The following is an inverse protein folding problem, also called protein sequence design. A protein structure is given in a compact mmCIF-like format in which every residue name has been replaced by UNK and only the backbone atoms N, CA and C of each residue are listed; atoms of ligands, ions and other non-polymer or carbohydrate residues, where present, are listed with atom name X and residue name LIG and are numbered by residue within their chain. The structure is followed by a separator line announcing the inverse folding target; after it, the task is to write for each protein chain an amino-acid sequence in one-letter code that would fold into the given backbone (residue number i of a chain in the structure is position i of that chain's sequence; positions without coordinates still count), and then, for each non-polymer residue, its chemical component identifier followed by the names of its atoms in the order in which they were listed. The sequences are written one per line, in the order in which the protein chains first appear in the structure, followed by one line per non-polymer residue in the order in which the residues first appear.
data_IF_445938961958
#
_entry.id   IF_445938961958
#
_cell.length_a   1.000
_cell.length_b   1.000
_cell.length_c   1.000
_cell.angle_alpha   90.00
_cell.angle_beta   90.00
_cell.angle_gamma   90.00
#
_symmetry.space_group_name_H-M   'P 1'
#
loop_
_entity.id
_entity.type
_entity.pdbx_description
1 polymer ?
#
# COMPACT_ATOMS: atom_id res chain seq x y z
N UNK A 1 19.21 -4.28 -16.62
CA UNK A 1 18.28 -3.89 -18.17
C UNK A 1 19.57 -3.94 -18.55
N UNK A 2 18.94 -4.16 -19.96
CA UNK A 2 19.28 -3.61 -21.38
C UNK A 2 18.61 -2.98 -22.06
N UNK A 3 18.88 -1.51 -22.63
CA UNK A 3 17.83 -0.47 -23.22
C UNK A 3 19.07 -0.21 -24.46
N UNK A 4 18.42 -0.31 -25.83
CA UNK A 4 18.69 0.35 -26.81
C UNK A 4 17.83 1.62 -27.27
N UNK A 5 17.90 3.14 -26.85
CA UNK A 5 16.73 4.52 -26.96
C UNK A 5 15.85 3.67 -26.38
N UNK A 6 14.62 4.11 -26.76
CA UNK A 6 13.72 3.97 -25.93
C UNK A 6 12.82 2.30 -26.35
N UNK A 7 13.68 1.33 -26.21
CA UNK A 7 13.53 -0.12 -26.19
C UNK A 7 14.16 -0.74 -25.18
N UNK A 8 13.20 -1.81 -24.09
CA UNK A 8 13.83 -2.62 -23.76
C UNK A 8 14.30 -4.07 -24.36
N UNK A 9 15.58 -3.98 -24.80
CA UNK A 9 15.85 -5.45 -25.16
C UNK A 9 16.20 -6.86 -24.53
N UNK A 10 16.63 -6.56 -23.09
CA UNK A 10 16.87 -7.39 -22.31
C UNK A 10 16.29 -7.23 -20.56
N UNK A 11 15.93 -7.76 -19.80
CA UNK A 11 16.32 -8.23 -18.61
C UNK A 11 17.02 -9.60 -17.83
N UNK A 12 18.01 -8.99 -17.30
CA UNK A 12 18.63 -10.36 -16.49
C UNK A 12 18.17 -10.44 -15.15
N UNK A 13 17.55 -11.54 -14.52
CA UNK A 13 16.84 -12.05 -13.24
C UNK A 13 18.12 -12.66 -12.63
N UNK A 14 18.55 -12.78 -11.37
CA UNK A 14 19.07 -13.57 -10.13
C UNK A 14 18.75 -13.87 -9.34
N UNK A 15 18.51 -15.37 -9.04
CA UNK A 15 17.80 -16.44 -8.26
C UNK A 15 18.78 -16.02 -6.71
N UNK A 16 17.46 -15.73 -5.90
CA UNK A 16 18.13 -15.76 -4.70
C UNK A 16 18.59 -16.38 -3.91
N UNK A 17 18.03 -17.60 -4.44
CA UNK A 17 18.28 -18.89 -3.85
C UNK A 17 19.34 -19.93 -4.44
N UNK A 18 19.86 -19.73 -5.41
CA UNK A 18 20.55 -20.66 -6.41
C UNK A 18 21.76 -19.45 -6.68
N UNK A 19 21.57 -18.36 -6.81
CA UNK A 19 22.20 -16.92 -7.07
C UNK A 19 22.73 -16.94 -8.73
N UNK A 20 22.05 -18.18 -9.66
CA UNK A 20 21.92 -18.18 -10.82
C UNK A 20 21.23 -17.12 -11.34
N UNK A 21 22.03 -16.72 -12.61
CA UNK A 21 21.82 -16.09 -13.52
C UNK A 21 20.69 -16.01 -15.13
N UNK A 22 19.62 -15.63 -15.04
CA UNK A 22 19.06 -16.00 -16.71
C UNK A 22 18.77 -14.45 -17.32
N UNK A 23 19.08 -14.00 -18.32
CA UNK A 23 19.14 -13.08 -19.10
C UNK A 23 17.64 -13.55 -20.34
N UNK A 24 16.95 -12.83 -20.00
CA UNK A 24 15.51 -13.23 -20.88
C UNK A 24 15.35 -11.76 -21.86
N UNK A 25 14.63 -11.93 -23.15
CA UNK A 25 14.67 -10.90 -24.46
C UNK A 25 13.10 -11.41 -24.77
N UNK A 26 12.70 -10.20 -24.82
CA UNK A 26 11.00 -10.01 -25.13
C UNK A 26 10.75 -8.87 -25.90
N UNK A 27 9.26 -9.20 -26.61
CA UNK A 27 9.21 -7.55 -27.57
C UNK A 27 8.86 -7.01 -26.60
N UNK A 28 7.96 -7.82 -25.71
CA UNK A 28 7.44 -6.10 -24.84
C UNK A 28 7.54 -6.79 -23.60
N UNK A 29 8.65 -5.66 -22.11
CA UNK A 29 8.45 -5.71 -20.79
C UNK A 29 7.20 -5.50 -19.89
N UNK A 30 6.83 -6.04 -18.91
CA UNK A 30 5.97 -5.31 -18.00
C UNK A 30 5.95 -5.71 -16.96
N UNK A 31 6.45 -5.06 -16.31
CA UNK A 31 6.73 -3.80 -14.98
C UNK A 31 5.74 -4.41 -14.20
N UNK A 32 5.69 -5.39 -13.30
CA UNK A 32 5.06 -5.98 -12.39
C UNK A 32 5.85 -5.75 -10.90
N UNK A 33 6.58 -5.27 -10.88
CA UNK A 33 7.79 -5.18 -9.50
C UNK A 33 6.95 -4.58 -8.45
N UNK A 34 6.54 -4.59 -7.22
CA UNK A 34 6.41 -3.62 -6.11
C UNK A 34 6.63 -2.22 -6.06
N UNK A 35 7.96 -1.94 -6.39
CA UNK A 35 8.58 -0.72 -6.11
C UNK A 35 8.60 -0.13 -7.62
N UNK A 36 8.09 -0.53 -8.78
CA UNK A 36 8.68 0.04 -9.99
C UNK A 36 10.01 -0.13 -10.40
N UNK A 37 10.38 -1.16 -9.98
CA UNK A 37 12.21 -1.59 -10.48
C UNK A 37 12.55 -0.96 -11.70
N UNK A 38 11.50 -1.88 -12.17
CA UNK A 38 12.20 -1.42 -14.09
C UNK A 38 12.54 -0.05 -14.32
N UNK A 39 12.17 0.74 -14.06
CA UNK A 39 11.53 2.14 -14.51
C UNK A 39 13.04 2.69 -13.76
N UNK A 40 13.41 2.68 -12.75
CA UNK A 40 14.82 3.19 -12.32
C UNK A 40 15.86 2.50 -13.07
N UNK A 41 16.01 1.07 -13.26
CA UNK A 41 16.81 -0.02 -14.00
C UNK A 41 16.82 0.59 -15.22
N UNK A 42 15.61 0.97 -15.75
CA UNK A 42 15.69 0.83 -16.94
C UNK A 42 15.96 2.71 -17.51
N UNK A 43 16.12 3.40 -17.00
CA UNK A 43 16.17 4.99 -16.74
C UNK A 43 14.90 5.64 -17.99
N UNK A 44 13.49 4.81 -17.24
CA UNK A 44 12.06 5.31 -17.90
C UNK A 44 12.16 6.61 -16.80
N UNK A 45 11.21 7.44 -17.75
CA UNK A 45 10.58 8.59 -17.29
C UNK A 45 9.57 7.85 -15.55
N UNK A 46 9.94 8.69 -14.78
CA UNK A 46 8.49 8.27 -13.68
C UNK A 46 8.54 9.76 -12.41
N UNK A 47 7.77 9.49 -11.53
CA UNK A 47 7.74 10.40 -10.48
C UNK A 47 7.93 9.58 -9.36
N UNK A 48 8.43 9.98 -7.94
CA UNK A 48 8.27 9.65 -6.78
C UNK A 48 7.71 10.32 -5.65
N UNK A 49 6.85 9.73 -4.45
CA UNK A 49 6.39 11.03 -3.25
C UNK A 49 5.12 11.39 -3.97
N UNK A 50 4.82 13.23 -3.33
CA UNK A 50 4.33 13.87 -3.60
C UNK A 50 4.26 15.08 -4.42
N UNK A 51 3.12 15.09 -5.46
CA UNK A 51 3.17 15.79 -6.37
C UNK A 51 2.78 17.21 -5.73
N UNK A 52 2.65 18.36 -5.99
CA UNK A 52 2.12 19.73 -5.80
C UNK A 52 1.12 20.30 -6.41
N UNK A 53 0.26 21.22 -5.94
CA UNK A 53 -1.60 21.37 -6.20
C UNK A 53 -0.55 22.36 -7.55
N UNK A 54 0.63 22.91 -7.89
CA UNK A 54 0.91 23.62 -8.99
C UNK A 54 1.55 22.97 -9.76
N UNK A 55 1.72 21.47 -10.10
CA UNK A 55 1.86 20.55 -10.83
C UNK A 55 0.26 20.10 -11.09
N UNK A 56 -0.40 19.31 -10.59
CA UNK A 56 -1.75 18.38 -10.87
C UNK A 56 -2.79 19.70 -10.52
N UNK A 57 -3.01 20.09 -10.36
CA UNK A 57 -4.08 20.79 -9.72
C UNK A 57 -4.95 19.97 -8.70
N UNK A 58 -4.98 19.00 -8.05
CA UNK A 58 -5.59 18.36 -7.11
C UNK A 58 -5.83 19.01 -5.68
N UNK A 59 -7.13 18.98 -5.44
CA UNK A 59 -7.43 19.74 -3.99
C UNK A 59 -6.37 19.51 -3.01
N UNK A 60 -5.98 17.99 -2.77
CA UNK A 60 -5.32 17.57 -1.82
C UNK A 60 -3.49 17.21 -1.95
N UNK A 61 -3.15 17.83 -3.14
CA UNK A 61 -2.03 17.38 -3.47
C UNK A 61 -1.31 18.44 -2.54
N UNK A 62 0.08 18.55 -2.66
CA UNK A 62 1.16 19.51 -1.86
C UNK A 62 0.82 21.01 -2.04
N UNK A 63 0.50 22.11 -1.15
CA UNK A 63 0.10 23.10 -1.44
C UNK A 63 1.34 23.92 -1.44
N UNK A 64 2.68 23.44 -1.43
CA UNK A 64 4.15 24.13 -1.97
C UNK A 64 4.38 22.95 -3.00
N UNK A 65 6.21 23.08 -2.88
CA UNK A 65 6.70 22.22 -3.49
C UNK A 65 6.33 21.01 -3.72
N UNK A 66 6.57 20.28 -4.70
CA UNK A 66 6.80 18.61 -4.36
C UNK A 66 7.64 18.09 -3.83
N UNK A 67 7.36 16.81 -3.31
CA UNK A 67 8.45 16.31 -2.34
C UNK A 67 8.39 14.72 -2.41
N UNK A 68 9.77 14.50 -3.19
CA UNK A 68 9.69 12.82 -3.97
C UNK A 68 9.82 11.71 -2.75
N UNK A 69 10.31 12.40 -1.34
CA UNK A 69 10.51 11.55 0.11
C UNK A 69 9.44 11.46 0.41
N UNK A 70 8.04 12.53 0.57
CA UNK A 70 7.13 11.89 1.05
C UNK A 70 5.91 10.55 0.47
N UNK A 71 5.72 9.40 0.80
CA UNK A 71 5.71 8.23 0.62
C UNK A 71 4.51 8.26 1.64
N UNK A 72 3.88 7.05 1.45
CA UNK A 72 2.88 6.40 2.18
C UNK A 72 3.57 5.66 2.75
N UNK A 73 3.33 5.29 4.25
CA UNK A 73 3.56 4.50 4.96
C UNK A 73 3.67 2.98 4.71
N UNK A 74 4.87 2.17 5.34
CA UNK A 74 4.76 0.69 4.90
C UNK A 74 4.52 0.11 5.86
N UNK A 75 3.57 -1.24 6.29
CA UNK A 75 3.21 -1.60 7.17
C UNK A 75 3.91 -3.32 7.00
N UNK A 76 5.16 -3.85 7.61
CA UNK A 76 5.19 -5.04 8.19
C UNK A 76 3.98 -5.91 8.94
N UNK A 77 3.06 -6.61 7.50
CA UNK A 77 2.29 -7.61 8.34
C UNK A 77 2.08 -8.87 8.87
N UNK A 78 1.43 -9.19 9.83
CA UNK A 78 1.68 -10.24 10.81
C UNK A 78 0.21 -10.58 10.82
N UNK A 79 -0.21 -12.30 11.66
CA UNK A 79 -0.83 -12.88 12.00
C UNK A 79 -1.60 -13.60 13.16
N UNK A 80 -2.29 -13.50 13.98
CA UNK A 80 -2.28 -13.56 15.36
C UNK A 80 -3.57 -14.33 15.48
N UNK A 81 -3.32 -15.12 16.70
CA UNK A 81 -4.93 -16.09 17.20
C UNK A 81 -4.46 -15.17 18.79
N UNK A 82 -5.64 -15.88 19.74
CA UNK A 82 -5.64 -15.55 21.12
C UNK A 82 -6.31 -16.63 21.89
N UNK A 83 -5.48 -17.47 22.91
CA UNK A 83 -5.78 -18.06 23.41
C UNK A 83 -5.62 -17.73 24.79
N UNK A 84 -6.89 -17.56 25.64
CA UNK A 84 -6.82 -17.05 26.74
C UNK A 84 -5.92 -17.99 27.99
N UNK A 85 -5.61 -17.31 28.72
CA UNK A 85 -4.81 -18.18 30.02
C UNK A 85 -3.18 -18.81 29.49
N UNK A 86 -2.85 -18.91 28.07
CA UNK A 86 -1.49 -18.77 27.75
C UNK A 86 -0.84 -18.33 27.88
N UNK A 87 0.35 -18.25 27.80
CA UNK A 87 1.79 -16.86 27.58
C UNK A 87 2.23 -17.51 26.25
N UNK A 88 2.46 -16.75 25.08
CA UNK A 88 3.46 -16.58 23.98
C UNK A 88 4.55 -15.82 23.85
N UNK A 89 4.13 -14.61 25.36
CA UNK A 89 5.04 -13.32 24.70
C UNK A 89 6.76 -13.70 24.05
N UNK A 90 6.72 -13.03 23.25
CA UNK A 90 7.78 -12.67 22.22
C UNK A 90 8.92 -12.47 23.09
N UNK A 91 10.21 -12.68 22.88
CA UNK A 91 11.16 -11.66 23.35
C UNK A 91 11.21 -10.28 22.67
N UNK A 92 11.50 -9.62 23.99
CA UNK A 92 11.74 -7.96 23.50
C UNK A 92 12.61 -6.87 22.74
N UNK A 93 11.93 -7.01 21.99
CA UNK A 93 12.36 -6.17 20.73
C UNK A 93 13.26 -5.12 20.78
N UNK A 94 14.61 -5.05 19.51
CA UNK A 94 15.58 -4.36 20.10
C UNK A 94 15.24 -3.24 20.01
N UNK A 95 14.65 -2.53 18.84
CA UNK A 95 13.66 -1.16 19.07
C UNK A 95 12.65 -0.50 20.05
N UNK A 96 12.29 -1.72 20.63
CA UNK A 96 10.89 -1.44 21.34
C UNK A 96 10.64 0.00 22.42
N UNK A 97 11.93 0.38 23.28
CA UNK A 97 11.89 1.74 24.18
C UNK A 97 11.26 2.45 23.03
N UNK A 98 12.21 2.95 21.90
CA UNK A 98 12.16 3.75 21.05
C UNK A 98 10.43 3.83 20.43
N UNK A 99 10.29 2.93 20.18
CA UNK A 99 8.71 2.69 19.42
C UNK A 99 7.39 2.98 20.71
N UNK A 100 7.69 2.75 21.88
CA UNK A 100 6.91 2.91 22.78
C UNK A 100 6.76 4.58 23.66
N UNK A 101 7.47 5.32 23.27
CA UNK A 101 8.31 6.29 23.52
C UNK A 101 7.61 7.38 22.57
N UNK A 102 7.97 6.97 21.24
CA UNK A 102 7.65 8.12 20.17
C UNK A 102 6.47 8.21 20.31
N UNK A 103 6.28 9.12 20.01
CA UNK A 103 4.92 10.49 19.65
C UNK A 103 5.51 11.43 18.94
N UNK A 104 4.67 11.62 17.89
CA UNK A 104 4.55 12.51 16.52
C UNK A 104 3.59 13.43 16.43
N UNK A 105 4.19 15.12 16.65
CA UNK A 105 3.00 15.81 16.53
C UNK A 105 1.19 15.73 15.56
N UNK A 106 2.11 15.23 14.56
CA UNK A 106 0.83 14.93 13.89
C UNK A 106 -0.24 13.87 14.19
N UNK A 107 -0.11 12.86 15.14
CA UNK A 107 -0.37 11.58 15.75
C UNK A 107 -1.24 11.61 16.97
N UNK A 108 -2.27 11.19 17.45
CA UNK A 108 -3.25 11.60 18.40
C UNK A 108 -2.70 11.32 19.72
N UNK A 109 -1.66 9.75 19.53
CA UNK A 109 -0.97 9.67 20.84
C UNK A 109 0.17 9.25 20.82
N UNK A 110 0.99 8.16 21.68
CA UNK A 110 2.16 7.56 21.09
C UNK A 110 1.68 6.32 20.24
N UNK A 111 2.91 6.23 19.53
CA UNK A 111 2.61 4.92 18.70
C UNK A 111 2.23 3.88 18.48
N UNK A 112 2.66 3.32 20.08
CA UNK A 112 2.33 2.04 20.81
C UNK A 112 0.89 2.60 21.55
N UNK A 113 -0.34 2.14 21.15
CA UNK A 113 -1.27 3.05 21.73
C UNK A 113 -3.00 2.05 21.04
N UNK A 114 -3.72 2.52 21.84
CA UNK A 114 -4.81 2.27 21.06
C UNK A 114 -5.80 3.37 20.27
N UNK A 115 -4.80 4.27 20.57
CA UNK A 115 -5.63 5.67 19.96
C UNK A 115 -5.07 6.03 18.40
N UNK A 116 -5.87 5.86 17.70
CA UNK A 116 -5.43 6.28 16.26
C UNK A 116 -6.51 7.60 15.85
N UNK A 117 -6.42 8.68 14.23
CA UNK A 117 -7.36 9.07 13.66
C UNK A 117 -8.37 8.12 13.05
N UNK A 118 -9.96 8.63 12.83
CA UNK A 118 -10.73 8.07 11.91
C UNK A 118 -10.20 8.86 10.51
N UNK A 119 -9.82 7.76 10.03
CA UNK A 119 -8.87 8.43 8.14
C UNK A 119 -10.28 10.00 7.77
N UNK A 120 -11.05 9.51 7.59
CA UNK A 120 -12.12 10.82 7.01
C UNK A 120 -12.25 11.63 7.66
N UNK A 121 -12.73 11.53 8.90
CA UNK A 121 -12.80 13.05 9.63
C UNK A 121 -12.05 13.61 10.33
N UNK A 122 -10.68 12.88 10.47
CA UNK A 122 -9.49 12.90 11.51
C UNK A 122 -10.04 13.07 12.92
N UNK A 123 -11.40 12.99 13.38
CA UNK A 123 -11.21 12.72 14.53
C UNK A 123 -10.88 11.56 15.52
N UNK A 124 -10.22 11.73 16.93
CA UNK A 124 -9.33 10.52 17.51
C UNK A 124 -10.65 9.76 17.85
N UNK A 125 -10.15 8.36 17.55
CA UNK A 125 -10.99 7.07 17.90
C UNK A 125 -10.05 6.17 18.60
N UNK A 126 -10.56 5.57 19.67
CA UNK A 126 -10.09 4.59 20.37
C UNK A 126 -10.38 2.98 19.86
N UNK A 127 -9.56 1.75 19.67
CA UNK A 127 -10.37 1.01 18.94
C UNK A 127 -8.57 -0.10 20.04
N UNK A 128 -9.40 -1.07 20.89
CA UNK A 128 -8.14 -2.12 21.22
C UNK A 128 -8.36 -3.44 20.25
N UNK A 129 -8.14 -4.63 20.93
CA UNK A 129 -8.26 -5.54 20.37
C UNK A 129 -9.60 -6.43 20.60
N UNK A 130 -10.40 -5.87 21.52
CA UNK A 130 -11.58 -6.54 21.96
C UNK A 130 -12.95 -5.40 22.53
N UNK A 131 -12.13 -4.28 22.32
CA UNK A 131 -13.04 -2.94 22.42
C UNK A 131 -13.02 -1.73 21.80
N UNK A 132 -14.23 -1.53 21.58
CA UNK A 132 -13.96 0.06 20.64
C UNK A 132 -15.14 1.14 21.12
N UNK A 133 -14.90 2.36 21.18
CA UNK A 133 -15.47 3.40 21.62
C UNK A 133 -16.07 4.26 20.01
N UNK A 134 -17.23 4.80 20.30
CA UNK A 134 -17.89 5.60 19.12
C UNK A 134 -16.77 7.18 19.27
N UNK A 135 -16.44 7.75 17.88
CA UNK A 135 -15.64 9.10 17.95
C UNK A 135 -16.70 10.29 18.73
N UNK A 136 -16.33 11.31 18.79
CA UNK A 136 -17.40 12.32 19.08
C UNK A 136 -18.45 12.57 18.07
N UNK A 137 -18.19 12.45 17.09
CA UNK A 137 -19.78 12.23 15.85
C UNK A 137 -20.40 10.81 15.62
N UNK A 138 -19.87 10.51 16.83
CA UNK A 138 -20.82 9.12 17.26
C UNK A 138 -20.55 7.89 16.15
N UNK A 139 -19.66 7.77 15.84
CA UNK A 139 -18.96 6.65 15.08
C UNK A 139 -18.61 5.50 15.37
N UNK A 140 -18.60 4.58 15.64
CA UNK A 140 -17.64 3.16 15.71
C UNK A 140 -17.62 1.78 14.47
N UNK A 141 -15.94 2.29 14.78
CA UNK A 141 -15.49 1.62 14.03
C UNK A 141 -15.46 0.13 13.93
N UNK A 142 -16.07 -0.45 15.50
CA UNK A 142 -14.90 -1.51 15.84
C UNK A 142 -14.09 -2.10 16.58
N UNK A 143 -13.68 -3.09 16.37
CA UNK A 143 -12.53 -3.83 17.14
C UNK A 143 -11.58 -4.19 16.55
N UNK A 144 -10.19 -4.12 16.70
CA UNK A 144 -9.27 -4.36 15.76
C UNK A 144 -9.25 -6.04 15.82
N UNK A 145 -9.98 -7.03 16.52
CA UNK A 145 -9.94 -8.19 16.02
C UNK A 145 -10.93 -8.50 15.06
N UNK A 146 -12.25 -7.92 14.84
CA UNK A 146 -12.85 -8.43 13.83
C UNK A 146 -12.55 -6.86 12.81
N UNK A 147 -12.02 -6.27 12.74
CA UNK A 147 -11.78 -5.73 11.82
C UNK A 147 -10.80 -5.53 10.21
N UNK A 148 -9.85 -6.79 10.79
CA UNK A 148 -8.93 -7.26 9.59
C UNK A 148 -8.79 -8.64 9.68
N UNK A 149 -10.30 -9.99 10.34
CA UNK A 149 -10.60 -10.99 11.10
C UNK A 149 -9.98 -11.93 9.28
N UNK A 150 -9.33 -12.66 9.29
CA UNK A 150 -9.74 -13.38 8.25
C UNK A 150 -10.13 -15.07 8.59
N UNK A 151 -10.04 -15.52 9.32
CA UNK A 151 -10.54 -16.80 10.19
C UNK A 151 -11.52 -16.57 11.18
N UNK A 152 -12.69 -17.38 11.15
CA UNK A 152 -13.47 -16.99 12.27
C UNK A 152 -13.83 -18.58 12.77
N UNK A 153 -13.55 -19.03 13.39
CA UNK A 153 -13.72 -19.91 13.93
C UNK A 153 -15.20 -20.73 14.63
N UNK A 154 -16.47 -19.89 14.38
CA UNK A 154 -17.73 -20.21 14.74
C UNK A 154 -18.17 -20.61 13.09
N UNK A 155 -17.36 -21.07 12.27
CA UNK A 155 -17.98 -21.75 10.91
C UNK A 155 -17.76 -23.31 10.86
N UNK A 156 -16.87 -23.47 11.59
CA UNK A 156 -16.60 -24.77 11.83
C UNK A 156 -17.01 -25.40 13.24
N UNK A 157 -16.98 -26.92 13.23
CA UNK A 157 -17.27 -27.92 14.63
C UNK A 157 -16.82 -26.94 16.25
N UNK A 158 -17.57 -26.85 16.57
CA UNK A 158 -16.89 -26.81 17.88
C UNK A 158 -15.70 -27.27 19.13
N UNK A 159 -14.86 -26.91 19.22
CA UNK A 159 -13.56 -27.09 19.89
C UNK A 159 -12.53 -27.74 18.59
N UNK A 160 -12.72 -27.96 17.26
CA UNK A 160 -11.72 -28.07 16.68
C UNK A 160 -10.57 -26.89 15.69
N UNK A 161 -11.04 -25.54 16.54
CA UNK A 161 -9.67 -24.45 16.14
C UNK A 161 -9.97 -23.45 17.59
N UNK A 162 -8.99 -23.02 18.23
CA UNK A 162 -8.68 -22.80 19.69
C UNK A 162 -9.36 -20.93 19.32
N UNK A 163 -9.08 -20.43 18.28
CA UNK A 163 -9.32 -18.77 17.87
C UNK A 163 -9.74 -18.91 16.38
N UNK A 164 -10.09 -17.58 16.71
CA UNK A 164 -9.95 -16.74 15.23
C UNK A 164 -8.65 -16.27 14.95
N UNK A 165 -8.28 -15.94 13.54
CA UNK A 165 -7.49 -15.58 13.12
C UNK A 165 -7.81 -13.91 12.86
N UNK A 166 -6.78 -12.90 13.29
CA UNK A 166 -6.75 -11.38 12.68
C UNK A 166 -5.45 -11.23 11.97
N UNK A 167 -5.40 -10.27 10.39
CA UNK A 167 -4.76 -9.81 10.30
C UNK A 167 -3.88 -8.27 11.30
N UNK A 168 -2.67 -8.04 11.54
CA UNK A 168 -2.31 -6.85 11.79
C UNK A 168 -2.06 -6.32 10.77
N UNK A 169 -2.54 -5.25 10.43
CA UNK A 169 -2.14 -4.31 9.67
C UNK A 169 -3.29 -3.20 9.57
N UNK A 170 -2.61 -2.64 10.93
CA UNK A 170 -3.08 -1.65 11.65
C UNK A 170 -2.40 -0.13 11.56
N UNK A 171 -3.33 1.08 11.90
CA UNK A 171 -2.82 2.43 11.86
C UNK A 171 -1.42 2.41 13.24
N UNK A 172 -1.33 1.59 14.43
CA UNK A 172 -0.26 1.47 15.06
C UNK A 172 1.14 0.61 14.29
N UNK A 173 0.91 -0.23 13.51
CA UNK A 173 2.18 -0.53 13.12
C UNK A 173 2.22 -0.15 11.37
N UNK A 174 1.97 1.32 11.01
CA UNK A 174 2.19 1.85 9.97
C UNK A 174 3.50 2.39 10.31
N UNK A 175 4.50 2.19 9.36
CA UNK A 175 5.94 2.82 9.08
C UNK A 175 6.35 4.10 8.32
N UNK A 176 6.15 5.24 9.18
CA UNK A 176 6.04 6.48 8.08
C UNK A 176 7.81 7.48 8.71
N UNK A 177 8.83 6.36 9.36
CA UNK A 177 10.06 7.52 9.30
C UNK A 177 11.18 7.37 8.61
N UNK A 178 9.98 6.84 7.01
CA UNK A 178 11.38 7.72 6.12
C UNK A 178 10.50 6.27 4.66
N UNK A 179 11.25 6.69 3.56
CA UNK A 179 10.98 6.34 2.30
C UNK A 179 11.30 5.11 1.83
N UNK A 180 10.70 3.89 1.21
CA UNK A 180 11.86 3.08 0.24
C UNK A 180 12.22 3.26 -1.00
N UNK A 181 11.99 4.86 -1.61
CA UNK A 181 12.06 4.72 -3.02
C UNK A 181 12.72 6.07 -3.06
N UNK A 182 13.85 6.04 -3.87
CA UNK A 182 14.58 7.66 -4.27
C UNK A 182 15.57 7.81 -2.84
N UNK A 183 16.25 6.65 -2.10
CA UNK A 183 16.97 6.83 -1.13
C UNK A 183 18.08 5.83 -1.64
N UNK A 184 19.20 5.97 -1.18
CA UNK A 184 20.18 4.67 -1.05
C UNK A 184 19.59 3.38 -0.95
N UNK A 185 20.10 2.28 -1.09
CA UNK A 185 20.03 0.70 -0.82
C UNK A 185 20.17 0.32 0.88
N UNK A 186 20.86 1.08 1.08
CA UNK A 186 21.28 1.39 2.75
C UNK A 186 20.35 1.74 3.97
N UNK A 187 20.19 3.06 3.21
CA UNK A 187 18.75 3.30 3.93
C UNK A 187 17.38 2.83 3.64
N UNK A 188 17.40 2.26 2.63
CA UNK A 188 15.97 1.47 2.00
C UNK A 188 16.27 0.28 3.28
N UNK A 189 16.88 -0.57 3.37
CA UNK A 189 17.64 -1.52 4.43
C UNK A 189 17.39 -1.19 5.93
N UNK A 190 17.96 0.10 6.11
CA UNK A 190 17.46 0.76 7.41
C UNK A 190 15.73 0.83 8.20
N UNK A 191 15.25 1.39 6.91
CA UNK A 191 13.83 1.53 6.74
C UNK A 191 12.97 0.03 6.83
N UNK A 192 13.36 -0.47 6.43
CA UNK A 192 12.35 -1.97 5.78
C UNK A 192 12.73 -2.57 7.32
N UNK A 193 13.99 -2.93 8.51
CA UNK A 193 14.28 -3.54 9.44
C UNK A 193 13.57 -2.51 10.62
N UNK A 194 13.12 -1.00 10.36
CA UNK A 194 12.44 -0.10 11.79
C UNK A 194 11.22 -0.38 11.13
N UNK A 195 10.61 -1.44 10.10
CA UNK A 195 9.06 -1.34 10.06
C UNK A 195 8.72 -2.47 10.54
N UNK A 196 9.88 -3.54 10.50
CA UNK A 196 9.62 -5.06 10.81
C UNK A 196 9.67 -4.87 12.69
N UNK A 197 10.85 -4.50 12.98
CA UNK A 197 10.70 -3.65 14.42
C UNK A 197 9.61 -2.80 14.98
N UNK A 198 8.95 -2.18 14.28
CA UNK A 198 7.87 -1.40 14.72
C UNK A 198 7.19 -2.43 15.08
N UNK A 199 6.69 -3.51 13.87
CA UNK A 199 5.45 -4.63 13.83
C UNK A 199 5.79 -5.47 15.10
N UNK A 200 6.94 -6.13 15.21
CA UNK A 200 6.96 -6.61 16.69
C UNK A 200 6.75 -5.72 17.48
N UNK A 201 7.72 -4.73 17.79
CA UNK A 201 7.21 -3.87 19.12
C UNK A 201 5.81 -3.97 19.43
N UNK A 202 5.23 -3.64 18.44
CA UNK A 202 3.29 -3.42 18.49
C UNK A 202 3.19 -4.80 19.26
N UNK A 203 3.46 -6.11 18.47
CA UNK A 203 3.22 -7.31 19.09
C UNK A 203 3.48 -7.79 20.81
N UNK A 204 4.79 -7.30 20.93
CA UNK A 204 5.35 -6.97 22.35
C UNK A 204 4.27 -6.64 23.27
N UNK A 205 4.58 -5.11 22.79
CA UNK A 205 3.37 -4.19 23.46
C UNK A 205 1.90 -4.82 23.77
N UNK A 206 1.61 -4.92 22.51
CA UNK A 206 -0.18 -6.00 22.88
C UNK A 206 -0.01 -7.17 23.76
N UNK A 207 1.04 -7.99 24.24
CA UNK A 207 1.01 -8.70 24.77
C UNK A 207 1.78 -8.13 26.33
N UNK A 208 2.22 -7.69 26.48
CA UNK A 208 2.73 -6.73 28.01
C UNK A 208 2.12 -5.97 28.57
N UNK A 209 2.00 -4.78 27.72
CA UNK A 209 1.95 -3.61 28.75
C UNK A 209 0.14 -3.00 28.05
N UNK A 210 0.06 -2.96 27.01
CA UNK A 210 -1.09 -3.09 26.53
C UNK A 210 -2.53 -2.74 27.42
N UNK A 211 -3.13 -1.64 27.14
CA UNK A 211 -4.39 -1.57 29.00
C UNK A 211 -5.28 -2.80 28.13
N UNK A 212 -5.77 -3.59 29.15
CA UNK A 212 -6.83 -4.63 28.93
C UNK A 212 -8.39 -3.61 28.97
N UNK A 213 -9.06 -4.50 28.64
CA UNK A 213 -10.92 -4.15 27.80
C UNK A 213 -10.99 -4.66 29.21
N UNK A 214 -10.94 -5.18 29.76
CA UNK A 214 -11.61 -5.53 31.10
C UNK A 214 -11.02 -5.62 32.49
N UNK A 215 -10.38 -4.37 32.58
CA UNK A 215 -9.78 -3.58 33.19
C UNK A 215 -8.73 -4.58 34.41
N UNK A 216 -9.22 -5.58 34.22
CA UNK A 216 -7.76 -6.67 35.01
C UNK A 216 -6.24 -6.47 34.49
N UNK A 217 -5.75 -4.93 34.53
CA UNK A 217 -4.14 -5.21 34.09
C UNK A 217 -3.93 -5.06 32.84
N UNK A 218 -2.37 -5.00 32.77
CA UNK A 218 -1.90 -4.72 31.04
C UNK A 218 -1.42 -6.04 30.30
N UNK A 219 -1.81 -6.14 28.80
CA UNK A 219 -0.98 -7.40 28.42
C UNK A 219 -1.85 -8.19 28.18
N UNK A 220 -1.81 -9.03 26.95
CA UNK A 220 -2.47 -10.00 26.46
C UNK A 220 -1.54 -11.14 26.35
N UNK A 221 -1.06 -11.68 27.17
CA UNK A 221 0.12 -13.02 26.95
C UNK A 221 -0.15 -14.08 26.05
N UNK A 222 -1.36 -14.35 25.66
CA UNK A 222 -2.17 -14.98 25.12
C UNK A 222 -2.31 -15.07 23.87
N UNK A 223 -1.75 -13.77 23.04
CA UNK A 223 -1.75 -13.32 21.48
C UNK A 223 -0.60 -14.38 20.84
N UNK A 224 -0.39 -15.00 20.24
CA UNK A 224 0.40 -15.71 19.50
C UNK A 224 0.57 -15.50 18.11
N UNK A 225 1.56 -15.12 17.87
CA UNK A 225 1.81 -14.97 16.29
C UNK A 225 1.78 -15.81 15.70
N UNK A 226 1.25 -16.02 14.15
CA UNK A 226 1.13 -17.17 13.17
C UNK A 226 1.45 -17.10 12.30
N UNK A 227 3.21 -17.13 12.07
CA UNK A 227 3.72 -17.56 11.15
C UNK A 227 3.66 -18.45 9.96
N UNK A 228 2.75 -19.64 10.46
CA UNK A 228 2.33 -20.46 9.21
C UNK A 228 1.26 -20.12 8.45
N UNK A 229 0.69 -19.22 9.11
CA UNK A 229 -0.77 -18.36 8.43
C UNK A 229 -0.07 -17.66 7.43
N UNK A 230 0.92 -17.25 7.42
CA UNK A 230 1.56 -15.94 6.43
C UNK A 230 3.13 -16.68 5.72
N UNK A 231 2.86 -18.31 5.70
CA UNK A 231 3.91 -19.20 5.22
C UNK A 231 5.13 -18.51 5.25
N UNK A 232 5.54 -18.14 6.82
CA UNK A 232 6.88 -17.81 6.88
C UNK A 232 7.83 -18.92 8.21
N UNK A 233 8.48 -18.58 8.57
CA UNK A 233 9.44 -19.84 9.54
C UNK A 233 8.43 -18.97 10.85
N UNK A 234 8.70 -20.01 11.64
CA UNK A 234 8.05 -19.68 13.25
C UNK A 234 9.14 -18.40 13.83
N UNK A 235 7.91 -17.68 14.28
CA UNK A 235 8.62 -16.42 15.18
C UNK A 235 8.49 -15.08 13.99
N UNK A 236 8.66 -15.47 12.79
CA UNK A 236 8.54 -14.57 11.42
C UNK A 236 7.25 -13.87 11.25
N UNK A 237 7.40 -12.45 10.91
CA UNK A 237 6.33 -11.51 10.48
C UNK A 237 6.15 -12.19 9.08
N UNK A 238 5.27 -11.69 8.24
CA UNK A 238 4.89 -11.87 6.88
C UNK A 238 5.99 -11.30 5.88
N UNK A 239 6.17 -12.69 4.90
CA UNK A 239 7.44 -12.51 4.08
C UNK A 239 8.33 -11.29 3.62
N UNK A 240 6.93 -10.98 3.33
CA UNK A 240 7.40 -8.94 2.89
C UNK A 240 6.62 -7.83 2.97
N UNK A 241 7.39 -6.70 3.36
CA UNK A 241 6.56 -5.30 3.85
C UNK A 241 5.27 -5.40 2.83
N UNK A 242 4.23 -4.64 3.17
CA UNK A 242 2.92 -4.37 2.87
C UNK A 242 3.51 -3.33 2.24
N UNK A 243 3.70 -2.65 0.99
CA UNK A 243 4.36 -1.05 0.03
C UNK A 243 3.20 -0.92 -0.41
N UNK A 244 2.12 0.13 -0.43
CA UNK A 244 1.00 1.44 -0.65
C UNK A 244 1.56 1.85 -1.59
N UNK A 245 2.77 2.38 -2.28
CA UNK A 245 3.19 3.44 -3.24
C UNK A 245 4.71 3.21 -3.78
N UNK A 246 4.48 2.96 -5.19
CA UNK A 246 6.09 2.65 -5.81
C UNK A 246 6.12 4.30 -6.84
N UNK A 247 7.33 3.73 -7.47
CA UNK A 247 7.75 4.67 -8.87
C UNK A 247 6.38 4.41 -10.10
N UNK A 248 5.93 5.78 -10.44
CA UNK A 248 4.79 5.87 -11.36
C UNK A 248 5.24 6.14 -12.26
N UNK A 249 4.89 5.95 -13.72
CA UNK A 249 5.69 5.99 -14.85
C UNK A 249 4.95 7.68 -15.27
N UNK A 250 5.67 8.36 -15.95
CA UNK A 250 5.37 10.03 -16.64
C UNK A 250 4.58 9.27 -18.08
N UNK A 251 3.75 9.07 -17.93
CA UNK A 251 2.50 8.47 -19.02
C UNK A 251 1.67 9.78 -19.98
N UNK A 252 1.60 8.67 -20.95
CA UNK A 252 0.66 9.46 -21.80
C UNK A 252 -0.45 10.70 -21.08
N UNK A 253 -0.93 10.29 -20.97
CA UNK A 253 -1.99 10.14 -19.61
C UNK A 253 -2.11 10.21 -18.16
N UNK A 254 -2.19 11.32 -17.49
CA UNK A 254 -2.03 10.59 -16.09
C UNK A 254 -3.30 10.84 -15.47
N UNK A 255 -3.45 10.05 -14.50
CA UNK A 255 -4.94 10.43 -13.78
C UNK A 255 -5.02 11.13 -12.83
N UNK A 256 -5.53 11.77 -12.64
CA UNK A 256 -5.89 12.82 -11.00
C UNK A 256 -7.03 12.80 -10.00
N UNK A 257 -7.14 13.48 -9.08
CA UNK A 257 -8.15 13.25 -8.39
C UNK A 257 -9.50 13.79 -9.00
N UNK A 258 -9.36 15.04 -9.49
CA UNK A 258 -10.44 15.47 -10.50
C UNK A 258 -11.18 14.57 -11.58
N UNK A 259 -10.90 13.72 -11.65
CA UNK A 259 -11.30 12.55 -12.83
C UNK A 259 -12.15 11.66 -11.95
N UNK A 260 -11.65 11.28 -10.94
CA UNK A 260 -12.29 10.46 -10.18
C UNK A 260 -12.77 10.64 -8.84
N UNK A 261 -12.88 11.75 -7.83
CA UNK A 261 -13.17 12.56 -6.51
C UNK A 261 -14.26 12.78 -6.53
N UNK A 262 -15.29 12.46 -5.76
CA UNK A 262 -16.64 12.74 -5.70
C UNK A 262 -16.70 14.55 -5.18
N UNK A 263 -16.17 14.75 -4.41
CA UNK A 263 -16.10 16.14 -3.97
C UNK A 263 -15.23 17.10 -5.06
N UNK A 264 -14.56 16.71 -5.82
CA UNK A 264 -13.42 17.16 -6.77
C UNK A 264 -14.41 17.42 -8.31
N UNK A 265 -15.34 16.49 -8.36
CA UNK A 265 -16.29 16.40 -9.75
C UNK A 265 -17.56 17.20 -9.44
N UNK A 266 -17.76 16.69 -8.00
CA UNK A 266 -19.01 17.96 -7.68
C UNK A 266 -18.74 19.45 -7.97
N UNK A 267 -17.84 19.79 -7.43
CA UNK A 267 -17.23 21.00 -7.81
C UNK A 267 -17.14 21.70 -8.58
N UNK A 268 -16.96 21.19 -10.05
CA UNK A 268 -16.83 21.35 -11.35
C UNK A 268 -18.50 21.09 -11.71
N UNK A 269 -19.34 21.03 -11.02
CA UNK A 269 -20.87 20.65 -11.37
C UNK A 269 -20.66 19.09 -12.14
N UNK A 270 -20.33 18.15 -12.02
CA UNK A 270 -20.25 17.59 -12.47
C UNK A 270 -20.84 16.31 -11.49
N UNK A 271 -21.21 15.38 -12.15
CA UNK A 271 -21.29 14.01 -11.69
C UNK A 271 -20.92 12.36 -11.97
N UNK A 272 -20.59 11.47 -11.36
CA UNK A 272 -19.63 10.35 -12.11
C UNK A 272 -18.33 10.64 -12.33
N UNK A 273 -17.56 9.47 -12.45
CA UNK A 273 -16.18 9.62 -12.84
C UNK A 273 -15.73 9.94 -14.10
N UNK A 274 -14.49 10.57 -14.78
CA UNK A 274 -14.69 10.82 -16.13
C UNK A 274 -14.18 9.73 -17.03
N UNK A 275 -15.08 10.06 -18.07
CA UNK A 275 -15.28 8.58 -18.91
C UNK A 275 -14.29 8.91 -20.11
N UNK A 276 -13.51 7.79 -19.57
CA UNK A 276 -12.24 7.60 -21.24
C UNK A 276 -12.50 7.15 -22.46
N UNK A 277 -12.05 7.39 -23.56
CA UNK A 277 -12.25 7.01 -24.83
C UNK A 277 -11.25 5.71 -25.04
N UNK A 278 -10.39 5.60 -24.40
CA UNK A 278 -9.29 4.59 -24.39
C UNK A 278 -9.56 3.56 -22.98
N UNK A 279 -10.32 3.20 -22.22
CA UNK A 279 -10.91 2.66 -21.32
C UNK A 279 -10.71 1.08 -21.30
N UNK A 280 -9.69 0.86 -20.62
CA UNK A 280 -9.28 -0.61 -20.90
C UNK A 280 -9.64 -1.41 -19.20
N UNK A 281 -10.17 -0.98 -18.25
CA UNK A 281 -10.48 -1.39 -17.26
C UNK A 281 -11.02 -0.47 -16.63
N UNK A 282 -11.83 -1.05 -15.33
CA UNK A 282 -12.52 -0.58 -14.12
C UNK A 282 -12.04 -0.58 -13.03
N UNK A 283 -12.49 0.71 -11.59
CA UNK A 283 -12.11 0.19 -10.57
C UNK A 283 -13.24 0.61 -9.61
N UNK A 284 -13.39 0.77 -8.24
CA UNK A 284 -14.17 1.21 -7.23
C UNK A 284 -13.17 1.05 -6.24
N UNK A 285 -12.56 2.07 -5.29
CA UNK A 285 -12.05 2.29 -4.05
C UNK A 285 -11.89 3.49 -3.82
N UNK A 286 -12.09 3.92 -2.64
CA UNK A 286 -11.86 5.32 -1.93
C UNK A 286 -10.32 5.60 -2.47
N UNK A 287 -9.95 7.14 -2.34
CA UNK A 287 -9.27 7.61 -2.63
C UNK A 287 -8.17 7.57 -0.96
N UNK A 288 -7.45 6.26 -0.49
CA UNK A 288 -7.29 5.85 0.54
C UNK A 288 -5.69 6.08 0.78
N UNK A 289 -5.38 7.38 1.54
CA UNK A 289 -4.16 7.25 1.71
C UNK A 289 -3.55 7.79 3.12
N UNK A 290 -2.63 6.11 3.39
CA UNK A 290 -2.33 6.55 4.82
C UNK A 290 -1.18 7.34 4.90
N UNK A 291 -0.85 7.85 6.71
CA UNK A 291 0.00 8.77 7.12
C UNK A 291 1.77 8.52 6.06
N UNK A 292 1.92 9.63 5.76
CA UNK A 292 3.34 9.42 4.93
C UNK A 292 4.72 10.15 5.77
N UNK A 293 5.82 9.81 5.28
CA UNK A 293 7.10 10.03 5.65
C UNK A 293 7.14 11.86 5.52
N UNK A 294 6.49 12.56 5.07
CA UNK A 294 6.31 14.13 5.23
C UNK A 294 5.80 13.97 6.41
N UNK A 295 5.03 13.59 7.04
CA UNK A 295 4.57 13.37 8.93
C UNK A 295 2.93 14.44 7.88
N UNK A 296 2.24 14.15 6.97
CA UNK A 296 0.72 14.13 6.71
C UNK A 296 0.19 12.66 7.18
N UNK A 297 -1.32 13.36 7.34
CA UNK A 297 -2.15 12.43 8.06
C UNK A 297 -3.20 11.57 6.71
N UNK A 298 -3.85 10.85 7.22
CA UNK A 298 -4.93 10.08 6.11
C UNK A 298 -5.22 11.07 5.06
N UNK A 299 -5.64 10.77 3.96
CA UNK A 299 -6.54 11.50 2.87
C UNK A 299 -7.35 10.54 2.60
N UNK A 300 -8.89 10.10 2.83
CA UNK A 300 -9.58 9.40 3.14
C UNK A 300 -10.79 10.01 2.14
N UNK A 301 -10.95 10.49 0.88
CA UNK A 301 -11.88 10.53 0.71
C UNK A 301 -12.56 9.85 -0.62
N UNK A 302 -14.05 9.76 -0.77
CA UNK A 302 -14.76 9.27 -2.03
C UNK A 302 -14.23 9.37 -3.09
N UNK A 303 -14.60 8.23 -4.08
CA UNK A 303 -14.60 8.73 -5.50
C UNK A 303 -15.34 8.20 -6.38
N UNK A 304 -16.15 7.96 -7.40
CA UNK A 304 -16.66 7.55 -8.14
C UNK A 304 -16.24 6.24 -8.14
N UNK A 305 -16.76 5.22 -9.08
CA UNK A 305 -16.14 4.12 -10.08
C UNK A 305 -15.83 4.64 -11.04
N UNK A 306 -14.27 4.36 -11.44
CA UNK A 306 -13.71 5.03 -12.62
C UNK A 306 -13.36 4.18 -13.28
N UNK A 307 -13.20 4.21 -14.99
CA UNK A 307 -12.64 3.63 -15.65
C UNK A 307 -10.72 3.67 -15.82
N UNK A 308 -10.06 2.68 -16.62
CA UNK A 308 -8.80 2.79 -16.42
C UNK A 308 -8.01 2.73 -17.95
N UNK A 309 -7.86 4.36 -18.23
CA UNK A 309 -7.54 4.95 -19.65
C UNK A 309 -6.24 4.43 -19.93
N UNK A 310 -5.65 3.84 -20.99
CA UNK A 310 -4.98 2.91 -21.97
C UNK A 310 -3.62 3.78 -21.75
N UNK A 311 -3.78 5.32 -22.13
CA UNK A 311 -2.97 6.31 -21.66
C UNK A 311 -2.68 6.46 -20.37
N UNK A 312 -2.55 5.83 -19.38
CA UNK A 312 -1.95 5.81 -18.18
C UNK A 312 -0.82 4.67 -18.44
N UNK A 313 -1.42 3.69 -18.83
CA UNK A 313 -0.11 2.74 -19.27
C UNK A 313 0.58 2.45 -20.06
N UNK A 314 0.86 4.03 -20.62
CA UNK A 314 1.80 3.96 -21.82
C UNK A 314 2.84 5.44 -21.26
N UNK A 315 4.39 4.69 -21.28
CA UNK A 315 4.70 5.65 -21.19
C UNK A 315 5.41 7.24 -22.16
N UNK A 316 5.82 7.86 -21.84
CA UNK A 316 6.14 8.92 -22.83
C UNK A 316 6.83 8.76 -23.75
N UNK A 317 8.07 7.83 -23.64
CA UNK A 317 9.21 7.84 -24.22
C UNK A 317 9.41 6.43 -24.92
N UNK A 318 9.45 5.40 -23.58
CA UNK A 318 9.89 3.76 -23.58
C UNK A 318 8.39 3.12 -24.31
N UNK A 319 8.57 2.35 -25.09
CA UNK A 319 7.77 1.73 -26.51
C UNK A 319 7.16 0.31 -26.04
N UNK A 320 8.42 -0.17 -25.12
CA UNK A 320 8.04 -1.77 -25.00
C UNK A 320 8.06 -2.24 -23.47
N UNK A 321 8.54 -1.10 -22.96
CA UNK A 321 7.76 -1.24 -21.61
C UNK A 321 6.27 -0.82 -20.75
N UNK A 322 5.46 -1.67 -20.07
CA UNK A 322 4.08 -1.66 -19.93
C UNK A 322 4.25 -1.53 -18.31
N UNK A 323 3.56 -0.58 -17.53
CA UNK A 323 3.18 -1.12 -16.31
C UNK A 323 1.82 -2.03 -16.05
N UNK A 324 2.44 -3.01 -14.75
CA UNK A 324 1.26 -3.83 -15.21
C UNK A 324 0.82 -4.00 -13.68
N UNK A 325 0.86 -2.95 -12.40
CA UNK A 325 0.40 -2.63 -11.48
C UNK A 325 0.54 -1.44 -11.30
N UNK A 326 0.36 -0.89 -9.86
CA UNK A 326 0.32 0.70 -9.14
C UNK A 326 1.21 1.43 -9.99
N UNK A 327 2.29 0.96 -10.71
CA UNK A 327 3.03 1.99 -11.11
C UNK A 327 2.70 2.53 -12.44
N UNK A 328 1.66 2.79 -13.13
CA UNK A 328 1.09 3.53 -14.01
C UNK A 328 0.96 5.02 -13.72
N UNK A 329 0.32 5.37 -14.79
CA UNK A 329 0.48 7.09 -14.60
C UNK A 329 -0.86 8.09 -13.85
N UNK A 330 -0.45 7.37 -12.48
CA UNK A 330 -1.29 8.27 -11.50
C UNK A 330 -0.54 9.02 -10.47
N UNK A 331 -1.45 9.97 -9.93
CA UNK A 331 -0.61 10.80 -8.77
C UNK A 331 -0.66 10.05 -7.56
N UNK A 332 0.39 10.41 -6.85
CA UNK A 332 0.10 10.09 -5.09
C UNK A 332 -1.38 10.09 -4.27
N UNK A 333 -2.08 11.20 -4.68
CA UNK A 333 -3.53 10.90 -4.67
C UNK A 333 -4.27 10.07 -4.96
N UNK A 334 -4.27 9.85 -6.41
CA UNK A 334 -5.12 8.93 -7.32
C UNK A 334 -4.14 7.35 -7.05
N UNK A 335 -3.16 7.41 -6.65
CA UNK A 335 -2.41 6.18 -6.04
C UNK A 335 -3.28 5.04 -5.19
N UNK A 336 -4.05 6.27 -4.50
CA UNK A 336 -4.98 5.71 -3.14
C UNK A 336 -6.27 4.73 -3.13
N UNK A 337 -6.71 5.22 -4.46
CA UNK A 337 -7.77 4.07 -5.27
C UNK A 337 -7.20 2.93 -6.82
N UNK A 338 -5.63 3.59 -6.94
CA UNK A 338 -5.81 2.31 -8.16
C UNK A 338 -4.35 1.64 -7.75
N UNK A 339 -3.79 1.24 -5.73
CA UNK A 339 -3.33 0.29 -5.89
C UNK A 339 -3.82 -0.80 -5.29
N UNK A 340 -5.26 -0.96 -5.26
CA UNK A 340 -5.64 -2.05 -4.51
C UNK A 340 -5.54 -3.01 -5.69
N UNK A 341 -5.43 -4.52 -4.98
CA UNK A 341 -5.28 -5.95 -5.81
C UNK A 341 -6.50 -5.97 -6.88
N UNK A 342 -7.71 -5.79 -6.82
CA UNK A 342 -9.04 -5.93 -7.85
C UNK A 342 -8.30 -4.62 -9.04
N UNK A 343 -8.13 -3.60 -8.80
CA UNK A 343 -7.64 -2.70 -9.79
C UNK A 343 -6.42 -3.02 -10.41
N UNK A 344 -5.48 -3.25 -9.50
CA UNK A 344 -3.81 -3.73 -10.27
C UNK A 344 -3.99 -4.97 -11.35
N UNK A 345 -5.15 -6.00 -10.66
CA UNK A 345 -5.58 -6.87 -11.38
C UNK A 345 -5.53 -6.61 -13.12
N UNK A 346 -6.89 -5.65 -12.86
CA UNK A 346 -7.13 -5.42 -14.43
C UNK A 346 -6.41 -4.30 -15.21
N UNK A 347 -5.52 -3.92 -14.34
CA UNK A 347 -4.56 -3.30 -15.35
C UNK A 347 -3.27 -4.23 -15.29
N UNK A 348 -2.77 -5.23 -15.31
CA UNK A 348 -2.11 -6.29 -15.56
C UNK A 348 -2.62 -6.92 -16.57
N UNK A 349 -4.06 -7.36 -16.37
CA UNK A 349 -4.47 -8.04 -17.48
C UNK A 349 -4.77 -7.44 -18.77
N UNK A 350 -5.22 -6.07 -18.59
CA UNK A 350 -4.97 -4.87 -19.99
C UNK A 350 -3.39 -4.52 -20.41
N UNK A 351 -2.38 -5.22 -19.44
CA UNK A 351 -1.22 -4.57 -19.82
C UNK A 351 -0.93 -6.06 -20.99
N UNK A 352 -0.92 -7.06 -20.34
CA UNK A 352 -0.79 -8.57 -21.04
C UNK A 352 -1.77 -8.50 -22.56
N UNK A 353 -2.84 -8.08 -22.54
CA UNK A 353 -3.49 -8.62 -23.59
C UNK A 353 -2.89 -7.44 -25.15
N UNK A 354 -2.49 -6.55 -24.38
CA UNK A 354 -2.05 -5.16 -24.91
C UNK A 354 -0.87 -6.01 -25.53
N UNK A 355 0.06 -5.77 -24.90
CA UNK A 355 1.54 -6.97 -25.05
C UNK A 355 1.41 -8.39 -25.92
N UNK A 356 -0.05 -9.13 -26.48
CA UNK A 356 0.02 -9.87 -26.88
C UNK A 356 -0.76 -8.93 -28.46
N UNK A 357 -1.42 -8.80 -27.97
CA UNK A 357 -2.56 -7.88 -29.56
C UNK A 357 -1.45 -6.95 -30.50
N UNK A 358 -0.82 -6.20 -30.17
CA UNK A 358 0.61 -5.39 -30.65
C UNK A 358 1.20 -6.09 -31.91
N UNK A 359 2.31 -7.03 -31.27
CA UNK A 359 2.71 -7.96 -32.32
C UNK A 359 2.08 -8.65 -33.45
N UNK A 360 0.76 -9.26 -32.90
CA UNK A 360 0.26 -10.12 -33.78
C UNK A 360 -0.46 -9.06 -34.63
N UNK A 361 -0.82 -8.04 -34.37
CA UNK A 361 -1.35 -7.00 -35.58
C UNK A 361 -0.14 -5.94 -36.15
N UNK A 362 0.87 -6.19 -35.60
CA UNK A 362 1.98 -5.13 -36.46
C UNK A 362 1.70 -3.71 -35.88
N UNK A 363 0.71 -3.33 -34.65
CA UNK A 363 0.63 -1.99 -34.21
C UNK A 363 1.49 -2.06 -32.60
N UNK A 364 1.71 -0.51 -32.77
CA UNK A 364 2.39 -0.56 -31.49
C UNK A 364 1.03 -0.04 -30.19
N UNK A 365 1.14 0.41 -29.37
CA UNK A 365 0.68 0.80 -27.71
C UNK A 365 -0.01 2.09 -28.22
N UNK A 366 0.64 3.06 -28.84
CA UNK A 366 -0.65 4.08 -29.07
C UNK A 366 -1.29 4.19 -29.85
N UNK A 367 -0.78 3.43 -31.40
CA UNK A 367 -1.93 3.18 -32.22
C UNK A 367 -3.03 2.58 -31.93
N UNK A 368 -2.89 1.39 -31.03
CA UNK A 368 -4.32 0.86 -30.49
C UNK A 368 -4.98 1.80 -29.40
N UNK A 369 -3.94 2.69 -28.78
CA UNK A 369 -4.88 3.74 -28.09
C UNK A 369 -5.85 5.02 -28.88
N UNK A 370 -5.21 5.01 -30.25
CA UNK A 370 -6.33 5.98 -31.23
C UNK A 370 -7.15 5.38 -31.93
N UNK A 371 -7.46 3.83 -32.03
CA UNK A 371 -8.08 3.24 -32.81
C UNK A 371 -9.65 3.66 -32.17
N UNK A 372 -10.81 3.75 -33.12
CA UNK A 372 -11.86 3.58 -32.24
C UNK A 372 -12.24 2.27 -31.58
#
# INVERSE_FOLDING_TARGET
VETDGDFFRAVTLRSEVTGETVTVQAAYTLDATELGDLLALGNVEHVIGSESQAETGEPHALPGDPDPLDQQAVTWCFTVDYQEGADFTIPKPRDYEKFREMKLDFWPANQLSWEDFDPETLEVRFRSIFTSRPTASGRDHGTFWLYRRIFNKAYYPAGLYPSDITLVNWPQNDYWLGPLVGVSEEEKQRHLEGAKQLSLSLLYWMQTEAPRHDGKGAGYPGLRLRSDVTGTADGELAKAVYIRESRRIKARFTVVEQHVGVLARQSMGLTGAEPFHDSVGIGSYRIDLHPSTGQRNYIDISSYPFQIPLGALLPVRVRNLLPACKNLGVTHITNGCFRLHPVEWNIGEAAGALAAHCPNNGLEPEQVRNTP
#
